data_IF_500843128019
#
_entry.id   IF_500843128019
#
_cell.length_a   1.000
_cell.length_b   1.000
_cell.length_c   1.000
_cell.angle_alpha   90.00
_cell.angle_beta   90.00
_cell.angle_gamma   90.00
#
_symmetry.space_group_name_H-M   'P 1'
#
loop_
_entity.id
_entity.type
_entity.pdbx_description
1 polymer ?
#
# COMPACT_ATOMS: atom_id res chain seq x y z
N UNK A 1 -9.57 9.71 -35.18
CA UNK A 1 -9.25 8.09 -34.59
C UNK A 1 -7.70 7.64 -34.37
N UNK A 2 -7.72 7.68 -33.10
CA UNK A 2 -6.42 7.08 -32.62
C UNK A 2 -6.32 5.96 -32.65
N UNK A 3 -6.05 5.16 -33.11
CA UNK A 3 -5.90 3.83 -32.09
C UNK A 3 -4.27 3.38 -31.56
N UNK A 4 -4.55 4.29 -30.74
CA UNK A 4 -3.58 3.90 -29.59
C UNK A 4 -3.96 2.27 -29.44
N UNK A 5 -3.11 1.54 -29.59
CA UNK A 5 -2.67 -0.06 -29.14
C UNK A 5 -1.58 -0.19 -28.00
N UNK A 6 -2.42 0.61 -26.97
CA UNK A 6 -1.73 0.30 -25.57
C UNK A 6 -1.02 -1.08 -26.14
N UNK A 7 0.32 -1.28 -25.93
CA UNK A 7 0.78 -2.68 -25.56
C UNK A 7 1.11 -3.28 -24.21
N UNK A 8 -0.46 -4.07 -23.91
CA UNK A 8 -0.11 -4.89 -22.71
C UNK A 8 0.82 -5.39 -22.65
N UNK A 9 1.39 -5.71 -21.54
CA UNK A 9 2.57 -6.24 -20.59
C UNK A 9 2.21 -7.79 -20.68
N UNK A 10 2.53 -8.67 -20.89
CA UNK A 10 2.52 -10.38 -20.75
C UNK A 10 1.95 -10.62 -19.42
N UNK A 11 2.46 -9.69 -18.09
CA UNK A 11 1.50 -10.32 -16.61
C UNK A 11 0.18 -9.32 -17.24
N UNK A 12 -0.22 -8.20 -17.69
CA UNK A 12 -1.49 -8.23 -17.71
C UNK A 12 -2.25 -9.12 -18.65
N UNK A 13 -1.66 -9.69 -19.90
CA UNK A 13 -2.28 -10.31 -19.82
C UNK A 13 -2.48 -11.64 -19.34
N UNK A 14 -1.50 -12.26 -19.11
CA UNK A 14 -1.52 -13.15 -18.12
C UNK A 14 -2.51 -13.48 -16.94
N UNK A 15 -2.95 -12.07 -16.00
CA UNK A 15 -3.35 -11.81 -15.16
C UNK A 15 -5.09 -11.69 -15.91
N UNK A 16 -5.36 -11.08 -17.37
CA UNK A 16 -6.40 -11.00 -17.70
C UNK A 16 -6.93 -13.02 -18.04
N UNK A 17 -5.98 -13.44 -18.30
CA UNK A 17 -6.41 -15.00 -18.75
C UNK A 17 -6.77 -15.92 -17.15
N UNK A 18 -6.09 -15.50 -16.15
CA UNK A 18 -6.39 -16.34 -15.01
C UNK A 18 -7.34 -16.84 -14.58
N UNK A 19 -8.93 -16.09 -14.79
CA UNK A 19 -10.16 -16.26 -14.38
C UNK A 19 -10.74 -16.85 -15.66
N UNK A 20 -10.15 -17.12 -16.83
CA UNK A 20 -10.48 -17.83 -18.10
C UNK A 20 -10.31 -19.32 -17.67
N UNK A 21 -8.64 -19.46 -17.22
CA UNK A 21 -8.35 -20.94 -16.90
C UNK A 21 -8.79 -21.56 -15.84
N UNK A 22 -9.54 -20.73 -14.66
CA UNK A 22 -9.86 -20.79 -13.56
C UNK A 22 -11.60 -21.47 -13.80
N UNK A 23 -12.08 -20.56 -14.54
CA UNK A 23 -13.57 -20.97 -14.85
C UNK A 23 -13.47 -22.59 -15.96
N UNK A 24 -12.80 -22.65 -16.38
CA UNK A 24 -12.49 -23.63 -17.42
C UNK A 24 -12.08 -24.76 -17.27
N UNK A 25 -11.41 -24.83 -15.66
CA UNK A 25 -11.27 -25.62 -14.98
C UNK A 25 -12.09 -26.53 -14.31
N UNK A 26 -12.96 -25.45 -13.68
CA UNK A 26 -13.70 -25.82 -12.86
C UNK A 26 -15.62 -26.99 -13.51
N UNK A 27 -15.53 -25.95 -14.73
CA UNK A 27 -16.51 -26.54 -15.44
C UNK A 27 -15.82 -28.23 -16.17
N UNK A 28 -14.98 -28.03 -16.23
CA UNK A 28 -14.28 -29.85 -16.63
C UNK A 28 -14.72 -30.41 -15.58
N UNK A 29 -14.09 -30.08 -14.41
CA UNK A 29 -14.50 -30.96 -13.31
C UNK A 29 -15.59 -31.27 -13.11
N UNK A 30 -16.05 -30.24 -12.77
CA UNK A 30 -18.00 -30.48 -12.87
C UNK A 30 -18.52 -31.51 -13.85
N UNK A 31 -18.28 -31.22 -15.47
CA UNK A 31 -18.89 -31.71 -16.40
C UNK A 31 -18.71 -33.42 -16.09
N UNK A 32 -16.91 -33.40 -15.88
CA UNK A 32 -16.51 -34.90 -15.71
C UNK A 32 -17.14 -35.77 -14.04
N UNK A 33 -17.63 -35.07 -13.58
CA UNK A 33 -18.19 -35.12 -11.93
C UNK A 33 -19.71 -36.04 -12.62
N UNK A 34 -20.62 -35.18 -13.52
CA UNK A 34 -21.45 -35.16 -13.92
C UNK A 34 -21.38 -36.44 -14.86
N UNK A 35 -20.82 -36.63 -15.62
CA UNK A 35 -21.13 -37.70 -17.17
C UNK A 35 -20.28 -38.83 -15.84
N UNK A 36 -19.66 -39.02 -14.94
CA UNK A 36 -19.24 -39.99 -14.52
C UNK A 36 -20.50 -40.40 -13.41
N UNK A 37 -20.98 -39.96 -12.90
CA UNK A 37 -22.46 -40.01 -12.07
C UNK A 37 -23.29 -40.76 -12.61
N UNK A 38 -23.91 -40.21 -14.01
CA UNK A 38 -24.69 -41.08 -14.80
C UNK A 38 -24.23 -42.09 -15.21
N UNK A 39 -23.18 -42.49 -15.61
CA UNK A 39 -22.45 -43.43 -16.11
C UNK A 39 -22.49 -44.62 -15.45
N UNK A 40 -22.02 -44.51 -13.70
CA UNK A 40 -22.41 -45.42 -12.66
C UNK A 40 -24.22 -45.33 -12.37
N UNK A 41 -24.54 -44.49 -12.58
CA UNK A 41 -25.95 -44.41 -12.16
C UNK A 41 -26.73 -45.36 -13.22
N UNK A 42 -26.01 -45.49 -14.33
CA UNK A 42 -27.10 -46.34 -15.60
C UNK A 42 -26.17 -47.65 -15.04
N UNK A 43 -25.15 -47.76 -14.90
CA UNK A 43 -24.72 -49.32 -14.29
C UNK A 43 -25.48 -50.18 -13.25
N UNK A 44 -25.64 -49.18 -12.08
CA UNK A 44 -26.11 -49.50 -11.26
C UNK A 44 -27.55 -50.03 -10.80
N UNK A 45 -28.02 -49.09 -11.93
CA UNK A 45 -29.48 -49.11 -12.50
C UNK A 45 -29.90 -50.68 -13.39
N UNK A 46 -28.79 -51.41 -14.04
CA UNK A 46 -29.02 -52.64 -14.94
C UNK A 46 -28.66 -53.10 -14.11
N UNK A 47 -27.65 -53.22 -13.25
CA UNK A 47 -27.00 -54.34 -12.80
C UNK A 47 -27.56 -54.63 -11.46
N UNK A 48 -27.83 -53.42 -10.55
CA UNK A 48 -28.47 -53.95 -8.80
C UNK A 48 -29.68 -52.79 -9.03
N UNK A 49 -31.02 -52.33 -8.91
CA UNK A 49 -31.39 -51.41 -8.40
C UNK A 49 -32.33 -51.50 -7.36
N UNK A 50 -32.10 -52.08 -6.13
CA UNK A 50 -32.08 -51.84 -4.60
C UNK A 50 -30.51 -51.70 -3.87
N UNK A 51 -29.85 -51.43 -4.87
CA UNK A 51 -28.30 -51.19 -4.30
C UNK A 51 -28.47 -49.30 -4.66
N UNK A 52 -29.33 -48.83 -5.40
CA UNK A 52 -29.70 -47.18 -5.65
C UNK A 52 -30.57 -46.68 -3.98
N UNK A 53 -31.25 -47.10 -3.92
CA UNK A 53 -32.23 -47.06 -2.81
C UNK A 53 -31.44 -47.67 -1.21
N UNK A 54 -30.38 -46.78 -0.44
CA UNK A 54 -30.21 -47.31 0.77
C UNK A 54 -31.06 -48.18 1.66
N UNK A 55 -31.34 -49.27 1.46
CA UNK A 55 -31.93 -50.53 2.39
C UNK A 55 -31.62 -51.53 2.05
N UNK A 56 -30.42 -51.84 3.46
CA UNK A 56 -30.25 -53.12 3.47
C UNK A 56 -31.04 -53.65 4.33
N UNK A 57 -31.51 -55.16 3.63
CA UNK A 57 -32.82 -55.77 4.20
C UNK A 57 -31.75 -56.92 5.43
N UNK A 58 -31.77 -56.55 6.50
CA UNK A 58 -31.17 -57.38 7.21
C UNK A 58 -31.89 -58.88 7.33
N UNK A 59 -30.84 -59.82 6.99
CA UNK A 59 -31.42 -61.23 6.91
C UNK A 59 -30.80 -61.65 7.72
N UNK A 60 -31.24 -62.03 8.60
CA UNK A 60 -31.48 -63.01 10.31
C UNK A 60 -31.91 -63.84 10.12
N UNK A 61 -30.77 -65.00 9.11
CA UNK A 61 -30.56 -66.59 9.11
C UNK A 61 -30.17 -67.20 10.68
N UNK A 62 -30.69 -67.14 11.46
CA UNK A 62 -30.97 -67.78 12.43
C UNK A 62 -31.50 -69.18 13.24
N UNK A 63 -31.32 -70.14 12.83
CA UNK A 63 -31.77 -71.92 12.88
C UNK A 63 -30.47 -73.08 13.60
N UNK A 64 -30.64 -72.88 14.56
CA UNK A 64 -30.07 -73.58 16.06
C UNK A 64 -30.49 -75.34 15.27
N UNK A 65 -29.40 -76.43 15.36
CA UNK A 65 -28.52 -76.46 16.78
C UNK A 65 -27.77 -77.87 16.41
N UNK A 66 -27.09 -78.59 17.11
CA UNK A 66 -26.76 -79.40 18.19
C UNK A 66 -25.83 -79.74 18.34
N UNK A 67 -24.90 -79.62 19.75
CA UNK A 67 -24.40 -80.79 20.21
C UNK A 67 -22.96 -81.60 19.65
N UNK A 68 -21.50 -81.09 20.09
CA UNK A 68 -20.75 -81.99 21.01
C UNK A 68 -19.66 -81.61 21.29
N UNK A 69 -19.04 -81.64 22.48
CA UNK A 69 -17.86 -81.21 23.44
C UNK A 69 -16.52 -81.76 23.11
N UNK A 70 -15.64 -81.17 22.63
CA UNK A 70 -14.23 -81.59 22.91
C UNK A 70 -13.35 -80.98 22.81
N UNK A 71 -11.78 -81.03 24.01
CA UNK A 71 -11.04 -79.57 23.81
C UNK A 71 -10.16 -79.16 22.14
N UNK A 72 -9.80 -78.25 22.20
CA UNK A 72 -8.45 -77.47 22.48
C UNK A 72 -8.26 -76.23 21.12
N UNK A 73 -7.49 -74.97 22.55
CA UNK A 73 -6.75 -74.31 21.62
C UNK A 73 -7.63 -73.21 20.67
N UNK A 74 -7.65 -72.09 20.73
CA UNK A 74 -7.02 -71.20 20.24
C UNK A 74 -8.00 -69.79 20.35
N UNK A 75 -7.21 -68.25 20.64
CA UNK A 75 -7.25 -67.29 20.60
C UNK A 75 -8.38 -66.72 21.06
N UNK A 76 -8.79 -65.50 21.73
CA UNK A 76 -9.30 -64.41 22.32
C UNK A 76 -9.92 -64.12 21.03
N UNK A 77 -11.29 -64.78 20.51
CA UNK A 77 -12.09 -63.75 19.94
C UNK A 77 -12.52 -62.74 20.64
N UNK A 78 -12.14 -61.55 20.65
CA UNK A 78 -13.07 -60.58 21.01
C UNK A 78 -13.67 -59.82 20.17
N UNK A 79 -15.18 -59.65 20.15
CA UNK A 79 -15.67 -58.93 18.67
C UNK A 79 -15.74 -57.35 18.95
N UNK A 80 -14.51 -57.30 17.52
CA UNK A 80 -14.72 -55.78 17.24
C UNK A 80 -15.80 -54.97 17.21
N UNK A 81 -16.39 -54.17 18.40
CA UNK A 81 -17.34 -53.01 18.19
C UNK A 81 -16.52 -52.38 17.07
N UNK A 82 -18.01 -52.78 16.44
CA UNK A 82 -18.45 -51.44 15.41
C UNK A 82 -18.83 -50.55 16.02
N UNK A 83 -17.84 -49.23 15.64
CA UNK A 83 -17.99 -48.37 16.42
C UNK A 83 -19.34 -47.89 15.35
N UNK A 84 -20.27 -46.54 15.69
CA UNK A 84 -21.24 -45.97 14.96
C UNK A 84 -20.93 -45.52 13.79
N UNK A 85 -19.37 -45.17 14.01
CA UNK A 85 -19.10 -44.76 12.21
C UNK A 85 -18.64 -45.39 11.30
N UNK A 86 -18.55 -46.84 11.40
CA UNK A 86 -18.46 -48.20 10.85
C UNK A 86 -19.65 -48.65 10.54
N UNK A 87 -20.87 -48.50 11.08
CA UNK A 87 -21.96 -48.80 10.79
C UNK A 87 -22.86 -47.51 9.69
N UNK A 88 -22.09 -46.04 9.35
CA UNK A 88 -23.02 -45.62 9.16
C UNK A 88 -21.61 -44.70 8.12
N UNK A 89 -20.99 -43.87 8.24
CA UNK A 89 -20.03 -43.19 7.41
C UNK A 89 -19.71 -44.13 6.16
N UNK A 90 -19.01 -45.53 6.96
CA UNK A 90 -18.23 -46.73 6.26
C UNK A 90 -19.25 -47.08 5.10
N UNK A 91 -20.51 -47.16 4.84
CA UNK A 91 -21.25 -47.82 3.50
C UNK A 91 -21.05 -46.20 2.45
N UNK A 92 -21.63 -44.74 3.29
CA UNK A 92 -21.02 -43.39 2.59
C UNK A 92 -20.09 -43.44 1.46
N UNK A 93 -18.96 -43.90 2.47
CA UNK A 93 -17.52 -43.69 1.53
C UNK A 93 -16.70 -44.58 0.58
N UNK A 94 -17.81 -45.62 1.18
CA UNK A 94 -16.90 -47.21 0.26
C UNK A 94 -18.12 -46.83 -0.99
N UNK A 95 -19.77 -46.69 -1.37
CA UNK A 95 -20.37 -46.24 -2.39
C UNK A 95 -19.52 -45.81 -3.40
N UNK A 96 -19.23 -46.45 -4.60
CA UNK A 96 -18.46 -46.25 -5.96
C UNK A 96 -19.17 -44.85 -6.62
N UNK A 97 -20.24 -44.14 -6.21
CA UNK A 97 -21.08 -43.19 -6.31
C UNK A 97 -20.68 -41.88 -5.34
N UNK A 98 -20.37 -42.08 -3.91
CA UNK A 98 -19.91 -41.05 -3.34
C UNK A 98 -18.25 -41.13 -3.45
N UNK A 99 -17.91 -41.88 -3.72
CA UNK A 99 -16.62 -41.95 -4.18
C UNK A 99 -15.72 -41.17 -5.11
N UNK A 100 -16.68 -41.02 -6.25
CA UNK A 100 -16.52 -40.27 -7.10
C UNK A 100 -16.63 -38.69 -7.19
N UNK A 101 -18.11 -38.61 -5.78
CA UNK A 101 -18.41 -37.53 -5.61
C UNK A 101 -17.05 -36.64 -4.69
N UNK A 102 -16.76 -37.58 -4.08
CA UNK A 102 -15.11 -36.93 -2.98
C UNK A 102 -13.92 -37.03 -4.08
N UNK A 103 -13.88 -37.62 -4.75
CA UNK A 103 -12.34 -37.75 -5.82
C UNK A 103 -12.91 -36.34 -6.50
N UNK A 104 -13.84 -35.83 -7.09
CA UNK A 104 -14.06 -34.96 -7.66
C UNK A 104 -14.12 -33.50 -6.57
N UNK A 105 -14.69 -33.26 -5.69
CA UNK A 105 -14.97 -32.25 -4.25
C UNK A 105 -13.21 -32.22 -4.17
N UNK A 106 -12.58 -33.19 -3.99
CA UNK A 106 -11.41 -33.24 -3.50
C UNK A 106 -10.28 -32.86 -5.00
N UNK A 107 -10.68 -32.70 -6.06
CA UNK A 107 -9.68 -32.56 -7.10
C UNK A 107 -10.44 -30.76 -7.21
N UNK A 108 -11.20 -30.45 -6.76
CA UNK A 108 -12.16 -28.84 -6.82
C UNK A 108 -11.17 -28.39 -5.85
N UNK A 109 -10.87 -28.88 -4.68
CA UNK A 109 -10.01 -28.57 -3.56
C UNK A 109 -8.86 -28.22 -3.92
N UNK A 110 -7.95 -29.11 -4.65
CA UNK A 110 -6.73 -28.87 -4.88
C UNK A 110 -6.59 -27.56 -6.24
N UNK A 111 -7.47 -27.81 -6.70
CA UNK A 111 -7.89 -26.63 -8.35
C UNK A 111 -8.23 -25.82 -7.77
N UNK A 112 -8.83 -25.00 -6.54
CA UNK A 112 -8.52 -23.80 -5.65
C UNK A 112 -7.47 -23.07 -4.75
N UNK A 113 -6.68 -24.54 -4.84
CA UNK A 113 -5.61 -24.17 -3.74
C UNK A 113 -4.33 -24.18 -4.62
N UNK A 114 -4.47 -24.34 -5.95
CA UNK A 114 -3.55 -23.90 -6.97
C UNK A 114 -4.03 -23.04 -7.65
N UNK A 115 -4.97 -22.05 -7.29
CA UNK A 115 -5.16 -20.77 -7.53
C UNK A 115 -5.13 -19.68 -6.73
N UNK A 116 -5.02 -20.12 -5.18
CA UNK A 116 -4.37 -19.40 -4.22
C UNK A 116 -2.93 -19.40 -4.13
N UNK A 117 -2.66 -20.66 -4.64
CA UNK A 117 -1.15 -20.52 -4.12
C UNK A 117 -0.18 -19.68 -5.04
N UNK A 118 -0.53 -19.87 -6.92
CA UNK A 118 -0.02 -19.11 -8.19
C UNK A 118 0.28 -17.71 -7.41
N UNK A 119 -1.45 -16.85 -7.48
CA UNK A 119 -1.07 -15.33 -7.89
C UNK A 119 0.00 -15.24 -6.70
N UNK A 120 0.21 -15.83 -5.27
CA UNK A 120 1.22 -14.97 -4.15
C UNK A 120 2.68 -15.03 -4.44
N UNK A 121 2.74 -17.22 -5.19
CA UNK A 121 4.00 -17.01 -6.00
C UNK A 121 4.33 -15.97 -6.75
N UNK A 122 3.58 -15.59 -7.95
CA UNK A 122 4.05 -14.59 -8.86
C UNK A 122 4.15 -13.16 -8.10
N UNK A 123 3.47 -13.02 -7.43
CA UNK A 123 3.78 -11.81 -6.77
C UNK A 123 5.19 -11.11 -5.97
N UNK A 124 5.64 -12.69 -5.20
CA UNK A 124 6.76 -12.61 -4.94
C UNK A 124 7.94 -13.07 -5.71
N UNK A 125 8.20 -12.73 -6.92
CA UNK A 125 8.81 -12.74 -8.37
C UNK A 125 9.45 -11.39 -8.64
N UNK A 126 10.50 -10.71 -8.11
CA UNK A 126 11.18 -9.49 -8.65
C UNK A 126 11.25 -9.58 -10.06
N UNK A 127 11.80 -11.19 -10.54
CA UNK A 127 12.58 -10.85 -12.03
C UNK A 127 11.95 -12.90 -12.32
N UNK A 128 11.65 -12.72 -13.50
CA UNK A 128 11.36 -13.78 -14.63
C UNK A 128 12.16 -13.63 -15.14
N UNK A 129 12.91 -14.73 -15.66
CA UNK A 129 13.88 -15.09 -16.51
C UNK A 129 13.17 -16.54 -17.08
N UNK A 130 12.62 -15.97 -18.63
CA UNK A 130 11.92 -16.91 -19.68
C UNK A 130 13.03 -16.53 -20.98
N UNK A 131 13.58 -18.04 -21.65
CA UNK A 131 14.44 -18.02 -22.62
C UNK A 131 15.20 -16.48 -23.09
N UNK A 132 15.85 -16.34 -22.52
CA UNK A 132 16.75 -14.83 -23.10
C UNK A 132 16.14 -13.54 -22.87
N UNK A 133 14.90 -13.46 -22.50
CA UNK A 133 13.46 -12.16 -22.15
C UNK A 133 13.68 -11.91 -20.63
N UNK A 134 13.97 -10.69 -20.28
CA UNK A 134 14.08 -10.25 -18.62
C UNK A 134 12.85 -9.70 -18.93
N UNK A 135 11.89 -9.96 -18.52
CA UNK A 135 10.61 -8.98 -18.23
C UNK A 135 10.74 -8.14 -16.81
N UNK A 136 11.29 -6.99 -16.78
CA UNK A 136 11.14 -5.91 -15.75
C UNK A 136 9.61 -5.90 -15.44
N UNK A 137 8.91 -5.81 -13.73
CA UNK A 137 7.72 -5.51 -13.91
C UNK A 137 7.55 -4.08 -12.68
N UNK A 138 8.84 -3.91 -12.62
CA UNK A 138 8.92 -2.71 -11.57
C UNK A 138 8.45 -1.20 -11.83
N UNK A 139 8.13 -0.94 -12.97
CA UNK A 139 8.19 0.65 -13.27
C UNK A 139 7.29 1.61 -12.57
N UNK A 140 5.79 1.23 -12.24
CA UNK A 140 4.71 1.59 -11.98
C UNK A 140 4.78 1.74 -10.81
N UNK A 141 5.09 0.53 -9.61
CA UNK A 141 4.84 0.22 -8.19
C UNK A 141 5.83 1.47 -7.72
N UNK A 142 7.21 0.79 -8.35
CA UNK A 142 8.54 1.97 -8.00
C UNK A 142 8.35 3.63 -8.18
N UNK A 143 7.62 4.10 -9.12
CA UNK A 143 7.54 5.60 -9.72
C UNK A 143 6.32 5.89 -8.26
N UNK A 144 5.26 5.00 -8.07
CA UNK A 144 4.20 5.52 -7.04
C UNK A 144 4.59 5.48 -5.65
N UNK A 145 5.57 4.17 -5.07
CA UNK A 145 6.23 4.38 -3.84
C UNK A 145 7.08 5.50 -3.73
N UNK A 146 7.71 5.76 -4.46
CA UNK A 146 8.95 7.25 -4.86
C UNK A 146 8.17 8.49 -4.26
N UNK A 147 7.08 8.61 -5.12
CA UNK A 147 6.17 9.68 -4.80
C UNK A 147 5.44 10.06 -3.74
N UNK A 148 5.29 8.83 -3.07
CA UNK A 148 4.60 8.47 -1.80
C UNK A 148 5.67 9.04 -0.43
N UNK A 149 7.39 8.47 -0.91
CA UNK A 149 7.97 9.00 -0.23
C UNK A 149 8.53 9.94 -0.41
N UNK A 150 8.57 10.65 -1.10
CA UNK A 150 8.80 12.35 -1.41
C UNK A 150 7.42 13.03 -0.93
N UNK A 151 6.51 12.83 -0.83
CA UNK A 151 5.41 13.31 -0.64
C UNK A 151 5.33 13.22 0.99
N UNK A 152 5.91 12.02 1.57
CA UNK A 152 6.06 11.92 2.99
C UNK A 152 6.91 12.89 3.37
N UNK A 153 7.94 12.79 2.99
CA UNK A 153 9.15 13.82 3.28
C UNK A 153 8.81 14.81 3.40
N UNK A 154 8.26 15.58 2.77
CA UNK A 154 7.72 16.79 3.30
C UNK A 154 6.79 17.01 3.74
N UNK A 155 5.81 16.37 3.70
CA UNK A 155 5.16 16.31 5.15
C UNK A 155 5.46 16.39 6.43
N UNK A 156 6.19 15.41 6.47
CA UNK A 156 7.47 14.98 7.70
C UNK A 156 8.31 16.65 8.04
N UNK A 157 8.43 17.32 6.97
CA UNK A 157 8.65 18.86 7.53
C UNK A 157 8.16 19.80 7.52
N UNK A 158 6.74 19.88 6.91
CA UNK A 158 5.57 20.64 7.51
C UNK A 158 5.37 20.44 8.88
N UNK A 159 5.31 19.08 9.34
CA UNK A 159 4.61 18.44 10.81
C UNK A 159 5.94 19.11 11.68
N UNK A 160 7.09 19.31 11.22
CA UNK A 160 8.46 19.54 12.06
C UNK A 160 8.32 21.39 12.38
N UNK A 161 8.16 21.79 11.34
CA UNK A 161 7.81 23.90 11.41
C UNK A 161 6.51 23.90 12.50
N UNK A 162 5.92 22.78 12.09
CA UNK A 162 4.33 23.23 12.85
C UNK A 162 4.48 22.98 14.25
N UNK A 163 5.65 21.86 14.66
CA UNK A 163 5.69 21.55 16.15
C UNK A 163 6.48 22.10 16.91
N UNK A 164 6.23 21.70 18.33
CA UNK A 164 6.86 22.57 19.44
C UNK A 164 8.45 22.54 19.38
N UNK A 165 8.92 21.55 19.08
CA UNK A 165 10.13 21.75 18.54
C UNK A 165 10.72 23.13 17.57
N UNK A 166 10.10 22.88 16.52
CA UNK A 166 10.53 24.21 15.98
C UNK A 166 10.20 25.83 17.09
N UNK A 167 9.05 25.81 17.50
CA UNK A 167 8.58 27.34 18.19
C UNK A 167 9.95 26.98 19.49
N UNK A 168 10.67 26.26 19.94
CA UNK A 168 11.54 26.05 20.94
C UNK A 168 13.08 26.32 20.11
N UNK A 169 12.87 26.18 18.71
CA UNK A 169 13.84 26.42 18.51
C UNK A 169 14.19 27.71 17.71
N UNK A 170 13.30 28.54 17.73
CA UNK A 170 12.55 29.78 17.08
C UNK A 170 12.72 30.95 19.00
N UNK A 171 12.28 30.30 20.32
CA UNK A 171 13.02 30.80 20.87
C UNK A 171 14.94 30.72 21.60
N UNK A 172 15.01 29.85 20.94
CA UNK A 172 16.79 30.05 21.15
C UNK A 172 17.05 31.00 20.28
N UNK A 173 16.25 32.28 19.93
CA UNK A 173 16.91 33.52 19.08
C UNK A 173 16.47 34.35 19.61
N UNK A 174 16.03 34.30 20.73
CA UNK A 174 15.28 35.67 21.71
C UNK A 174 16.99 36.38 22.15
N UNK A 175 17.28 37.21 21.89
CA UNK A 175 18.37 38.17 22.27
C UNK A 175 17.55 39.86 22.81
N UNK A 176 17.82 39.86 23.79
CA UNK A 176 17.71 41.17 24.50
C UNK A 176 15.93 41.14 24.28
N UNK A 177 15.38 40.42 24.45
CA UNK A 177 13.53 40.94 24.42
C UNK A 177 13.41 41.24 22.75
N UNK A 178 13.80 40.48 21.66
CA UNK A 178 13.59 40.72 20.09
C UNK A 178 14.62 39.78 19.50
N UNK A 179 13.73 39.57 18.40
CA UNK A 179 13.48 38.22 17.67
C UNK A 179 13.90 38.45 16.46
N UNK A 180 15.11 38.51 15.44
CA UNK A 180 15.13 38.97 13.65
C UNK A 180 14.17 38.09 13.19
N UNK A 181 13.11 38.49 12.59
CA UNK A 181 12.85 37.11 11.75
C UNK A 181 13.37 36.17 10.32
N UNK A 182 14.17 37.92 10.27
CA UNK A 182 15.27 37.30 8.88
C UNK A 182 15.93 36.35 9.10
N UNK A 183 16.50 36.36 10.15
CA UNK A 183 17.83 34.85 11.10
C UNK A 183 17.13 33.75 11.16
N UNK A 184 15.82 33.37 11.98
CA UNK A 184 14.95 32.64 12.30
C UNK A 184 14.63 32.19 10.69
N UNK A 185 13.97 33.02 9.79
CA UNK A 185 13.70 32.12 8.61
C UNK A 185 14.72 31.87 7.60
N UNK A 186 16.22 31.83 7.41
CA UNK A 186 17.25 31.62 7.10
C UNK A 186 17.67 30.92 7.68
N UNK A 187 17.20 30.42 9.13
CA UNK A 187 17.79 28.93 10.06
C UNK A 187 17.27 28.12 9.60
N UNK A 188 15.62 28.23 8.93
CA UNK A 188 14.86 27.17 8.65
C UNK A 188 14.98 26.62 7.24
N UNK A 189 15.31 27.55 6.56
CA UNK A 189 15.16 27.60 5.26
C UNK A 189 16.99 26.80 4.77
N UNK A 190 17.59 26.95 5.67
CA UNK A 190 19.08 26.05 5.40
C UNK A 190 18.60 24.40 6.04
N UNK A 191 17.65 24.36 7.31
CA UNK A 191 17.17 23.47 7.53
C UNK A 191 16.45 22.37 6.31
N UNK A 192 15.95 23.00 5.72
CA UNK A 192 14.51 22.77 4.85
C UNK A 192 15.67 22.28 3.54
N UNK A 193 16.60 23.13 2.93
CA UNK A 193 17.57 22.98 2.27
C UNK A 193 18.31 21.14 2.39
N UNK A 194 18.96 21.21 3.77
CA UNK A 194 19.60 19.79 4.03
C UNK A 194 18.72 18.64 3.99
N UNK A 195 17.53 18.74 4.26
CA UNK A 195 16.18 17.80 4.63
C UNK A 195 15.78 17.67 2.84
N UNK A 196 15.96 18.46 1.76
CA UNK A 196 15.55 18.12 0.33
C UNK A 196 17.11 17.96 -0.66
N UNK A 197 17.77 17.70 0.42
CA UNK A 197 19.36 17.35 -0.35
C UNK A 197 19.56 15.70 -0.54
N UNK A 198 18.94 14.65 0.68
CA UNK A 198 19.18 13.85 0.65
C UNK A 198 17.70 12.84 -0.09
N UNK A 199 17.98 11.64 -0.29
CA UNK A 199 16.99 10.56 -0.93
C UNK A 199 15.51 10.65 0.34
N UNK A 200 14.65 10.30 -0.10
CA UNK A 200 14.01 10.63 -1.31
C UNK A 200 14.13 11.74 -2.17
N UNK A 201 14.19 13.13 -1.83
CA UNK A 201 13.43 14.22 -2.69
C UNK A 201 14.88 14.51 -3.79
N UNK A 202 15.97 14.12 -3.41
CA UNK A 202 17.51 14.64 -3.76
C UNK A 202 17.27 16.53 -4.66
N UNK A 203 16.79 16.93 -4.37
CA UNK A 203 15.85 18.22 -4.81
C UNK A 203 17.42 19.93 -4.16
N UNK A 204 18.00 19.28 -4.86
CA UNK A 204 19.06 20.53 -4.73
C UNK A 204 18.79 22.09 -5.29
N UNK A 205 18.60 22.88 -3.77
CA UNK A 205 18.21 24.41 -5.03
C UNK A 205 18.66 25.31 -3.51
N UNK A 206 19.32 26.16 -3.90
CA UNK A 206 19.62 27.85 -3.54
C UNK A 206 18.40 28.76 -2.78
N UNK A 207 18.64 29.59 -1.55
CA UNK A 207 17.61 30.81 -1.49
C UNK A 207 18.21 31.24 -0.92
N UNK A 208 18.04 32.61 -1.39
CA UNK A 208 18.20 33.86 -0.87
C UNK A 208 16.99 34.97 -0.19
N UNK A 209 17.36 35.65 0.44
CA UNK A 209 16.06 37.06 1.17
C UNK A 209 16.18 38.01 0.75
N UNK A 210 15.52 38.79 0.27
CA UNK A 210 15.55 40.33 -0.10
C UNK A 210 14.49 41.22 0.38
N UNK A 211 15.36 42.27 1.02
CA UNK A 211 14.19 43.49 1.52
C UNK A 211 13.40 43.99 0.50
N UNK A 212 12.85 44.13 0.15
CA UNK A 212 11.88 44.84 -0.13
C UNK A 212 12.05 45.50 -1.98
N UNK A 213 13.10 44.82 -2.35
CA UNK A 213 13.24 44.46 -3.77
C UNK A 213 14.06 43.18 -4.50
N UNK A 214 13.66 42.27 -4.94
CA UNK A 214 14.35 41.23 -5.79
C UNK A 214 14.90 41.44 -7.22
N UNK A 215 15.37 41.05 -7.96
CA UNK A 215 16.47 40.98 -9.46
C UNK A 215 15.04 41.22 -9.87
N UNK A 216 15.07 42.50 -11.18
CA UNK A 216 13.63 42.32 -12.34
C UNK A 216 13.73 41.73 -13.07
N UNK A 217 14.20 40.67 -13.07
CA UNK A 217 14.14 38.89 -13.76
C UNK A 217 13.12 38.25 -13.07
N UNK A 218 12.47 38.86 -12.11
CA UNK A 218 11.54 38.19 -11.53
C UNK A 218 10.51 38.52 -10.43
N UNK A 219 10.59 40.21 -11.54
CA UNK A 219 9.48 41.12 -10.90
C UNK A 219 7.66 40.30 -10.77
N UNK A 220 7.28 39.79 -12.50
CA UNK A 220 6.37 38.87 -12.55
C UNK A 220 5.96 38.44 -11.43
N UNK A 221 6.57 37.10 -11.50
CA UNK A 221 6.64 36.28 -10.05
C UNK A 221 6.74 36.51 -8.54
N UNK A 222 6.75 38.12 -8.39
CA UNK A 222 6.87 38.78 -6.91
C UNK A 222 5.47 39.67 -6.84
N UNK A 223 5.14 40.35 -8.26
CA UNK A 223 4.19 40.83 -8.21
C UNK A 223 3.19 39.73 -7.72
N UNK A 224 2.52 38.67 -8.55
CA UNK A 224 2.42 37.49 -8.93
C UNK A 224 1.62 36.54 -7.18
N UNK A 225 2.98 36.79 -6.54
CA UNK A 225 3.01 36.29 -5.04
C UNK A 225 2.12 36.92 -4.00
N UNK A 226 1.81 38.63 -4.46
CA UNK A 226 1.96 39.80 -3.93
C UNK A 226 0.46 40.10 -4.32
N UNK A 227 -0.13 39.09 -5.38
CA UNK A 227 -1.59 39.75 -5.42
C UNK A 227 -2.58 38.59 -5.23
N UNK A 228 -2.17 37.44 -5.18
CA UNK A 228 -2.57 36.19 -4.68
C UNK A 228 -2.32 35.76 -3.40
N UNK A 229 -0.93 36.56 -2.82
CA UNK A 229 -0.86 36.04 -1.12
C UNK A 229 -0.26 34.96 -0.99
N UNK A 230 0.06 33.76 -2.25
CA UNK A 230 0.79 32.73 -1.96
C UNK A 230 1.95 32.55 -2.81
N UNK A 231 2.53 31.58 -3.02
CA UNK A 231 3.99 31.41 -3.73
C UNK A 231 3.53 30.87 -5.13
N UNK A 232 4.58 31.68 -6.07
CA UNK A 232 4.91 31.69 -7.03
C UNK A 232 5.68 30.92 -7.83
N UNK A 233 5.27 30.18 -8.87
CA UNK A 233 6.41 29.38 -9.08
C UNK A 233 6.95 28.86 -10.34
N UNK A 234 7.66 28.92 -11.06
CA UNK A 234 8.23 28.80 -12.43
C UNK A 234 9.11 27.69 -12.64
N UNK A 235 8.40 26.80 -12.89
CA UNK A 235 9.64 25.43 -13.51
C UNK A 235 9.86 25.61 -14.90
N UNK A 236 11.27 24.91 -15.20
CA UNK A 236 11.66 24.83 -16.73
C UNK A 236 11.18 24.32 -17.51
N UNK A 237 10.20 24.46 -18.47
CA UNK A 237 10.08 23.88 -19.50
C UNK A 237 10.64 22.53 -19.90
N UNK A 238 11.86 22.56 -20.12
CA UNK A 238 12.86 21.08 -20.41
C UNK A 238 13.83 21.26 -19.41
N UNK A 239 13.47 19.78 -19.25
CA UNK A 239 14.58 19.45 -18.12
C UNK A 239 15.99 19.05 -18.50
N UNK A 240 15.88 19.02 -19.53
CA UNK A 240 17.67 18.19 -20.12
C UNK A 240 18.27 19.65 -20.10
N UNK A 241 17.76 21.19 -19.85
CA UNK A 241 18.31 22.15 -19.69
C UNK A 241 18.92 22.80 -18.98
N UNK A 242 20.22 22.36 -18.77
CA UNK A 242 21.36 22.34 -17.78
C UNK A 242 21.46 24.24 -17.37
N UNK A 243 20.79 25.01 -18.00
CA UNK A 243 21.55 26.31 -18.27
C UNK A 243 20.22 27.10 -17.45
N UNK A 244 19.19 26.65 -17.71
CA UNK A 244 17.71 27.28 -16.85
C UNK A 244 17.23 26.54 -15.64
N UNK A 245 17.11 27.48 -14.68
CA UNK A 245 16.49 26.98 -13.31
C UNK A 245 15.15 27.44 -13.16
N UNK A 246 14.30 26.73 -12.27
CA UNK A 246 13.32 26.91 -11.38
C UNK A 246 13.42 27.42 -10.61
N UNK A 247 12.39 28.34 -10.29
CA UNK A 247 12.05 29.14 -9.31
C UNK A 247 10.82 28.97 -8.55
N UNK A 248 10.72 29.22 -6.89
CA UNK A 248 10.02 29.58 -6.20
C UNK A 248 9.89 30.90 -5.74
N UNK A 249 9.10 31.96 -5.60
CA UNK A 249 8.72 32.82 -4.89
C UNK A 249 7.81 33.26 -3.79
N UNK A 250 8.46 33.41 -2.64
CA UNK A 250 6.87 34.01 -2.08
C UNK A 250 7.10 35.31 -0.98
N UNK A 251 6.54 35.64 -1.39
CA UNK A 251 6.52 36.99 -0.70
C UNK A 251 5.84 37.59 0.07
N UNK A 252 6.54 38.15 1.69
CA UNK A 252 5.63 37.93 3.14
C UNK A 252 6.01 39.27 3.78
N UNK A 253 5.00 39.74 4.05
CA UNK A 253 4.90 40.91 4.95
C UNK A 253 5.23 40.37 6.57
N UNK A 254 5.82 41.14 7.37
CA UNK A 254 6.13 41.11 8.38
C UNK A 254 6.55 42.42 9.29
N UNK A 255 6.00 42.66 10.19
CA UNK A 255 6.54 44.38 11.61
C UNK A 255 7.01 45.04 10.45
N UNK A 256 5.93 45.58 9.29
CA UNK A 256 6.37 46.70 8.11
C UNK A 256 7.42 46.21 7.63
N UNK A 257 8.19 45.00 7.24
CA UNK A 257 9.39 45.01 6.34
C UNK A 257 8.60 43.65 5.33
N UNK A 258 9.00 44.09 4.19
CA UNK A 258 8.78 43.24 3.05
C UNK A 258 9.94 42.29 2.88
N UNK A 259 9.13 41.02 3.16
CA UNK A 259 10.57 40.22 2.84
C UNK A 259 9.82 38.99 1.38
N UNK A 260 11.01 38.90 0.78
CA UNK A 260 11.01 38.48 -0.53
C UNK A 260 11.67 37.19 -0.64
N UNK A 261 11.24 35.89 -0.40
CA UNK A 261 12.09 34.73 -0.27
C UNK A 261 12.37 34.01 -1.95
N UNK A 262 13.60 34.02 -2.52
CA UNK A 262 13.74 33.67 -3.44
C UNK A 262 14.50 31.76 -3.62
N UNK A 263 13.98 31.08 -4.00
CA UNK A 263 14.42 29.67 -3.66
C UNK A 263 14.27 29.46 -5.24
N UNK A 264 15.87 28.63 -5.99
CA UNK A 264 15.98 28.56 -7.08
C UNK A 264 16.81 27.22 -7.32
N UNK A 265 16.51 26.41 -8.42
CA UNK A 265 17.32 25.05 -8.34
C UNK A 265 17.45 24.95 -10.04
N UNK A 266 19.16 24.05 -10.63
CA UNK A 266 18.91 23.72 -11.74
C UNK A 266 18.30 22.92 -11.81
N UNK A 267 17.86 21.68 -10.77
CA UNK A 267 18.05 20.05 -10.88
C UNK A 267 16.70 19.94 -10.68
N UNK A 268 16.15 20.47 -9.69
CA UNK A 268 14.27 20.42 -9.22
C UNK A 268 13.17 21.14 -9.93
N UNK A 269 12.48 20.57 -9.53
CA UNK A 269 10.91 21.08 -10.27
C UNK A 269 10.10 21.82 -9.14
N UNK A 270 9.43 22.16 -8.56
CA UNK A 270 9.22 22.88 -7.88
C UNK A 270 7.51 22.15 -8.10
N UNK A 271 6.74 21.83 -7.00
CA UNK A 271 5.61 21.13 -6.95
C UNK A 271 4.51 21.60 -5.86
N UNK A 272 3.45 21.57 -5.81
CA UNK A 272 1.96 21.83 -5.32
C UNK A 272 2.52 22.50 -3.52
N UNK A 273 3.33 21.08 -3.22
CA UNK A 273 3.05 20.58 -1.99
C UNK A 273 4.90 21.56 -1.39
N UNK A 274 5.94 22.06 -2.30
CA UNK A 274 6.97 23.03 -2.15
C UNK A 274 5.93 24.03 -1.76
N UNK A 275 4.94 24.78 -2.35
CA UNK A 275 4.92 26.04 -2.57
C UNK A 275 3.95 26.51 -1.08
N UNK A 276 2.99 25.14 -0.44
CA UNK A 276 2.20 24.81 1.11
C UNK A 276 3.22 24.61 2.11
N UNK A 277 4.57 24.18 1.36
CA UNK A 277 5.53 24.41 2.47
C UNK A 277 6.06 25.93 3.01
N UNK A 278 6.78 25.89 1.75
CA UNK A 278 7.48 27.49 1.92
C UNK A 278 6.38 28.49 2.60
N UNK A 279 5.05 28.26 2.38
CA UNK A 279 4.27 29.39 2.86
C UNK A 279 4.13 29.30 4.13
N UNK A 280 3.86 27.89 4.39
CA UNK A 280 3.49 27.45 5.71
C UNK A 280 4.74 27.79 6.73
N UNK A 281 5.79 27.67 6.27
CA UNK A 281 7.17 27.81 7.02
C UNK A 281 7.07 29.56 7.56
N UNK A 282 6.86 30.29 6.61
CA UNK A 282 6.90 31.76 7.13
C UNK A 282 5.44 32.32 7.65
N UNK A 283 4.70 31.50 7.67
CA UNK A 283 3.41 31.78 8.63
C UNK A 283 3.69 31.44 10.29
N UNK A 284 4.58 30.07 9.94
CA UNK A 284 4.99 29.54 11.85
C UNK A 284 5.80 30.49 12.16
N UNK A 285 6.45 30.87 11.36
CA UNK A 285 8.04 31.45 12.10
C UNK A 285 6.83 32.85 12.74
N UNK A 286 6.15 33.46 12.06
CA UNK A 286 6.07 34.52 12.24
C UNK A 286 4.65 34.68 13.58
N UNK A 287 3.69 33.60 13.45
CA UNK A 287 2.85 33.30 14.69
C UNK A 287 4.03 32.85 15.78
N UNK A 288 4.99 32.12 15.70
CA UNK A 288 5.78 32.04 16.79
C UNK A 288 6.80 33.21 17.59
N UNK A 289 7.17 33.88 16.74
CA UNK A 289 7.94 35.59 17.10
C UNK A 289 6.43 35.64 17.91
N UNK A 290 5.37 36.21 17.64
CA UNK A 290 4.25 36.99 18.00
C UNK A 290 4.07 36.31 19.13
N UNK A 291 4.30 35.01 19.49
CA UNK A 291 3.64 34.31 20.50
C UNK A 291 5.16 34.46 21.73
N UNK A 292 5.97 34.35 21.06
CA UNK A 292 7.59 34.66 22.23
C UNK A 292 7.39 36.31 22.81
N UNK A 293 7.30 37.44 21.63
CA UNK A 293 7.06 38.47 21.99
C UNK A 293 5.60 38.90 22.81
N UNK A 294 4.63 38.03 22.75
CA UNK A 294 3.76 38.58 23.81
C UNK A 294 4.31 37.57 25.25
N UNK A 295 4.60 36.71 25.59
CA UNK A 295 5.10 36.10 26.69
C UNK A 295 6.43 36.88 26.92
N UNK A 296 7.28 37.41 26.60
CA UNK A 296 7.90 39.02 26.91
C UNK A 296 7.63 39.89 27.30
N UNK A 297 6.59 40.28 26.81
CA UNK A 297 5.38 41.53 27.02
C UNK A 297 5.06 41.50 28.30
N UNK A 298 4.52 40.20 28.40
CA UNK A 298 3.63 39.53 29.81
C UNK A 298 4.56 39.34 30.95
N UNK A 299 5.66 39.04 30.94
CA UNK A 299 6.76 38.96 31.90
C UNK A 299 7.50 39.51 32.46
N UNK A 300 7.24 40.84 31.16
CA UNK A 300 8.03 42.20 31.42
C UNK A 300 7.43 43.36 32.78
N UNK A 301 6.42 43.26 32.01
CA UNK A 301 5.20 44.11 32.69
C UNK A 301 4.90 43.61 34.34
N UNK A 302 5.57 42.25 34.90
CA UNK A 302 5.40 42.26 36.18
C UNK A 302 6.74 42.49 37.01
N UNK A 303 7.58 43.16 36.43
CA UNK A 303 9.41 43.29 37.45
C UNK A 303 8.95 45.06 37.48
N UNK A 304 8.58 46.17 36.75
CA UNK A 304 7.81 47.39 36.83
C UNK A 304 6.79 47.70 38.20
N UNK A 305 5.77 46.18 38.37
CA UNK A 305 5.18 46.25 39.54
C UNK A 305 5.26 46.00 40.69
N UNK A 306 6.90 45.89 41.18
CA UNK A 306 7.24 45.55 42.20
C UNK A 306 8.09 46.24 42.63
N UNK A 307 7.88 47.50 42.65
CA UNK A 307 8.90 49.16 42.73
C UNK A 307 8.08 49.90 43.41
N UNK A 308 7.43 49.57 44.24
CA UNK A 308 6.43 50.57 44.45
C UNK A 308 5.85 50.76 46.78
#
# INVERSE_FOLDING_TARGET
>A
MNTNTEKRTFFQWLNFLIPYFYTAGITLILAWMIIASILIGFTTLKDNPKAFFLQTENTSNNNQSIHTPEADINVSNQPEKQTAFSIIVQPFVESNFNQIIFRGLFLLFIWLLLFLTIPVAFKRLKRFKFLNLEFEVDNIELAAIETVEISGTKARLMAYFTGDDASGRTFDFLSQSTIDFKEVLEYFLAETQLGYKNHPINGIFTYKIYNSTAPEKLHDLVEESKESGEAAVCNKIDEDNLLKKSYLIFYFPYNHTEYITVIESYSYSFDILDKYLFELLHKTISKNLENIEYMVALTNTNESTNVE
#
